data_IF_186408275952
#
_entry.id   IF_186408275952
#
_cell.length_a   1.000
_cell.length_b   1.000
_cell.length_c   1.000
_cell.angle_alpha   90.00
_cell.angle_beta   90.00
_cell.angle_gamma   90.00
#
_symmetry.space_group_name_H-M   'P 1'
#
loop_
_entity.id
_entity.type
_entity.pdbx_description
1 polymer ?
#
# COMPACT_ATOMS: atom_id res chain seq x y z
N UNK A 1 28.60 -41.43 47.48
CA UNK A 1 29.30 -41.07 46.09
C UNK A 1 28.50 -40.20 45.37
N UNK A 2 28.62 -38.54 45.71
CA UNK A 2 27.79 -37.64 44.75
C UNK A 2 28.93 -37.67 43.56
N UNK A 3 27.87 -37.73 42.67
CA UNK A 3 28.39 -37.21 41.21
C UNK A 3 27.14 -36.06 40.54
N UNK A 4 27.66 -34.95 40.89
CA UNK A 4 26.89 -33.36 40.20
C UNK A 4 26.82 -33.39 39.18
N UNK A 5 25.89 -32.93 38.87
CA UNK A 5 25.59 -32.40 37.00
C UNK A 5 24.14 -31.76 37.01
N UNK A 6 24.84 -30.84 37.78
CA UNK A 6 23.96 -29.27 37.20
C UNK A 6 23.96 -29.27 36.15
N UNK A 7 22.73 -28.94 35.08
CA UNK A 7 22.88 -28.25 33.87
C UNK A 7 22.27 -26.86 34.68
N UNK A 8 23.87 -26.50 34.00
CA UNK A 8 23.69 -24.88 34.29
C UNK A 8 22.70 -24.48 33.37
N UNK A 9 21.61 -23.94 33.50
CA UNK A 9 20.33 -23.41 33.07
C UNK A 9 21.06 -21.51 32.83
N UNK A 10 21.88 -21.36 31.52
CA UNK A 10 22.24 -20.35 31.26
C UNK A 10 20.70 -19.51 31.21
N UNK A 11 20.76 -18.33 32.06
CA UNK A 11 20.03 -17.20 32.28
C UNK A 11 20.33 -16.43 30.92
N UNK A 12 19.35 -16.84 30.02
CA UNK A 12 19.08 -15.48 28.64
C UNK A 12 19.04 -13.84 29.32
N UNK A 13 20.26 -13.74 29.33
CA UNK A 13 20.24 -12.02 29.67
C UNK A 13 18.72 -11.39 28.69
N UNK A 14 18.21 -11.05 29.72
CA UNK A 14 16.82 -10.34 29.30
C UNK A 14 17.26 -8.86 28.41
N UNK A 15 17.58 -8.93 27.15
CA UNK A 15 17.97 -8.31 26.20
C UNK A 15 16.60 -7.08 26.43
N UNK A 16 17.21 -5.53 26.63
CA UNK A 16 15.76 -4.61 26.29
C UNK A 16 15.14 -4.80 24.67
N UNK A 17 14.52 -5.47 24.53
CA UNK A 17 13.60 -5.36 23.11
C UNK A 17 13.18 -4.33 23.28
N UNK A 18 13.33 -3.44 22.71
CA UNK A 18 12.48 -2.34 21.36
C UNK A 18 11.22 -3.09 21.44
N UNK A 19 10.37 -2.53 21.45
CA UNK A 19 8.77 -3.26 20.99
C UNK A 19 8.71 -3.16 19.20
N UNK A 20 9.43 -2.44 18.70
CA UNK A 20 9.98 -2.49 17.33
C UNK A 20 10.94 -3.25 16.43
N UNK A 21 11.70 -4.18 17.63
CA UNK A 21 12.71 -4.90 17.07
C UNK A 21 12.37 -6.45 16.79
N UNK A 22 11.81 -6.71 15.53
CA UNK A 22 11.78 -8.38 14.98
C UNK A 22 12.62 -8.43 14.49
N UNK A 23 13.73 -8.36 14.35
CA UNK A 23 15.05 -8.96 13.80
C UNK A 23 15.15 -10.43 14.39
N UNK A 24 15.20 -10.70 15.50
CA UNK A 24 15.14 -11.95 16.43
C UNK A 24 14.13 -13.07 15.56
N UNK A 25 12.85 -12.45 15.49
CA UNK A 25 12.18 -13.20 15.32
C UNK A 25 12.17 -13.76 13.75
N UNK A 26 12.94 -13.14 12.92
CA UNK A 26 13.65 -13.31 11.74
C UNK A 26 14.76 -14.92 11.83
N UNK A 27 15.38 -14.64 12.86
CA UNK A 27 16.36 -15.92 13.37
C UNK A 27 15.71 -17.27 13.13
N UNK A 28 15.74 -17.50 12.25
CA UNK A 28 15.35 -19.41 12.46
C UNK A 28 16.57 -20.20 13.27
N UNK A 29 16.54 -20.57 14.34
CA UNK A 29 17.47 -21.00 15.37
C UNK A 29 17.32 -22.70 14.99
N UNK A 30 16.31 -22.91 14.51
CA UNK A 30 16.13 -24.46 13.66
C UNK A 30 16.35 -24.96 12.85
N UNK A 31 17.97 -24.63 12.26
CA UNK A 31 18.75 -25.42 11.42
C UNK A 31 18.40 -26.63 11.37
N UNK A 32 18.02 -27.59 11.74
CA UNK A 32 17.85 -29.11 11.71
C UNK A 32 16.66 -29.15 11.12
N UNK A 33 15.41 -28.58 11.00
CA UNK A 33 14.19 -28.27 10.45
C UNK A 33 14.58 -28.39 9.22
N UNK A 34 16.30 -27.69 8.40
CA UNK A 34 15.94 -27.36 7.29
C UNK A 34 17.05 -28.25 6.83
N UNK A 35 17.37 -29.55 7.36
CA UNK A 35 18.53 -30.32 7.13
C UNK A 35 17.64 -31.19 6.39
N UNK A 36 17.20 -31.24 5.04
CA UNK A 36 16.74 -32.05 3.83
C UNK A 36 17.24 -33.05 3.69
N UNK A 37 17.48 -34.09 3.94
CA UNK A 37 17.96 -35.58 3.08
C UNK A 37 18.38 -35.30 1.55
N UNK A 38 19.60 -35.55 0.90
CA UNK A 38 19.72 -35.57 -0.41
C UNK A 38 18.58 -36.00 -0.88
N UNK A 39 17.62 -36.86 -0.83
CA UNK A 39 16.34 -37.24 -1.14
C UNK A 39 14.79 -37.10 -1.51
N UNK A 40 15.22 -36.23 0.05
CA UNK A 40 13.97 -34.67 0.05
C UNK A 40 14.22 -33.94 -0.95
N UNK A 41 15.67 -33.20 -1.02
CA UNK A 41 16.19 -32.04 -1.74
C UNK A 41 15.53 -32.59 -3.28
N UNK A 42 16.17 -33.18 -3.55
CA UNK A 42 15.54 -33.99 -5.38
C UNK A 42 14.07 -34.49 -5.29
N UNK A 43 12.96 -34.83 -4.60
CA UNK A 43 11.82 -34.29 -4.45
C UNK A 43 11.51 -33.65 -4.70
N UNK A 44 11.59 -32.44 -3.83
CA UNK A 44 11.48 -31.18 -3.99
C UNK A 44 11.34 -30.41 -5.41
N UNK A 45 13.05 -30.89 -5.56
CA UNK A 45 13.32 -30.47 -7.15
C UNK A 45 12.68 -30.83 -8.32
N UNK A 46 12.21 -32.00 -8.53
CA UNK A 46 10.90 -32.64 -9.00
C UNK A 46 9.89 -32.17 -9.04
N UNK A 47 9.30 -31.56 -8.13
CA UNK A 47 7.85 -31.10 -7.80
C UNK A 47 8.23 -29.75 -8.31
N UNK A 48 9.31 -29.19 -8.37
CA UNK A 48 8.99 -27.32 -8.70
C UNK A 48 9.01 -27.90 -10.11
N UNK A 49 9.94 -29.01 -11.08
CA UNK A 49 10.18 -29.30 -11.98
C UNK A 49 8.60 -29.38 -13.01
N UNK A 50 8.23 -30.35 -12.14
CA UNK A 50 6.65 -30.95 -12.39
C UNK A 50 5.72 -29.43 -12.68
N UNK A 51 5.80 -28.61 -12.11
CA UNK A 51 4.89 -27.62 -11.82
C UNK A 51 5.02 -26.60 -12.86
N UNK A 52 6.28 -26.52 -13.06
CA UNK A 52 7.22 -25.38 -14.82
C UNK A 52 6.77 -26.15 -15.59
N UNK A 53 6.64 -27.71 -15.90
CA UNK A 53 5.88 -27.95 -17.22
C UNK A 53 4.52 -28.01 -17.11
N UNK A 54 3.81 -28.31 -16.16
CA UNK A 54 2.22 -28.49 -16.03
C UNK A 54 1.93 -26.83 -16.46
N UNK A 55 2.77 -25.67 -16.10
CA UNK A 55 2.37 -24.20 -16.47
C UNK A 55 2.78 -24.22 -18.06
N UNK A 56 3.84 -24.55 -18.75
CA UNK A 56 4.43 -24.53 -20.04
C UNK A 56 3.30 -25.15 -20.82
N UNK A 57 2.83 -26.27 -20.77
CA UNK A 57 1.61 -27.01 -21.04
C UNK A 57 0.66 -26.68 -21.13
N UNK A 58 0.40 -25.69 -20.34
CA UNK A 58 -1.12 -24.79 -20.28
C UNK A 58 -1.60 -23.63 -21.30
N UNK A 59 -0.08 -23.10 -21.05
CA UNK A 59 0.50 -21.78 -22.04
C UNK A 59 0.62 -22.50 -23.69
N UNK A 60 0.81 -23.78 -23.60
CA UNK A 60 0.94 -23.66 -25.36
C UNK A 60 -0.56 -24.52 -25.62
N UNK A 61 -1.15 -24.65 -25.06
CA UNK A 61 -2.70 -25.37 -24.98
C UNK A 61 -3.23 -23.79 -25.25
N UNK A 62 -3.00 -22.72 -24.46
CA UNK A 62 -3.75 -21.73 -24.77
C UNK A 62 -3.45 -20.89 -25.96
N UNK A 63 -2.21 -21.07 -26.43
CA UNK A 63 -1.96 -20.00 -27.80
C UNK A 63 -1.82 -21.03 -29.24
N UNK A 64 -3.08 -22.29 -29.07
CA UNK A 64 -2.90 -22.84 -30.35
C UNK A 64 -4.38 -22.86 -31.00
N UNK A 65 -4.81 -21.74 -30.18
CA UNK A 65 -6.38 -21.12 -31.00
C UNK A 65 -6.31 -19.59 -31.52
N UNK A 66 -5.78 -19.74 -32.88
CA UNK A 66 -6.15 -18.42 -33.51
C UNK A 66 -6.37 -19.10 -34.83
N UNK A 67 -7.87 -18.66 -35.54
CA UNK A 67 -8.06 -18.39 -36.86
C UNK A 67 -9.36 -18.05 -36.75
N UNK A 68 -10.42 -17.43 -35.74
CA UNK A 68 -11.64 -16.54 -36.38
C UNK A 68 -12.05 -15.79 -35.35
N UNK A 69 -11.28 -14.88 -35.63
CA UNK A 69 -10.80 -13.94 -34.49
C UNK A 69 -11.85 -12.66 -33.87
N UNK A 70 -12.86 -12.91 -32.67
CA UNK A 70 -12.98 -11.91 -31.60
C UNK A 70 -13.78 -12.46 -30.91
N UNK A 71 -14.99 -12.96 -31.03
CA UNK A 71 -16.21 -13.44 -30.52
C UNK A 71 -15.93 -14.62 -29.95
N UNK A 72 -14.85 -15.78 -30.50
CA UNK A 72 -14.35 -16.77 -30.21
C UNK A 72 -13.43 -16.41 -29.02
N UNK A 73 -12.81 -15.27 -29.37
CA UNK A 73 -11.79 -15.23 -28.59
C UNK A 73 -12.36 -14.19 -27.25
N UNK A 74 -12.98 -13.58 -27.33
CA UNK A 74 -14.08 -13.39 -26.27
C UNK A 74 -14.29 -14.56 -25.10
N UNK A 75 -14.81 -15.13 -25.60
CA UNK A 75 -15.73 -16.80 -25.09
C UNK A 75 -14.05 -17.79 -24.54
N UNK A 76 -13.63 -17.57 -25.43
CA UNK A 76 -12.04 -18.48 -24.90
C UNK A 76 -11.42 -17.98 -23.83
N UNK A 77 -11.26 -16.43 -24.07
CA UNK A 77 -10.75 -15.83 -22.95
C UNK A 77 -11.54 -15.85 -21.72
N UNK A 78 -12.75 -15.90 -21.65
CA UNK A 78 -13.37 -16.75 -20.35
C UNK A 78 -13.16 -17.98 -20.01
N UNK A 79 -13.70 -18.80 -21.09
CA UNK A 79 -13.52 -20.57 -20.37
C UNK A 79 -11.93 -20.23 -20.44
N UNK A 80 -10.79 -19.84 -20.86
CA UNK A 80 -9.50 -20.01 -20.10
C UNK A 80 -9.35 -19.02 -18.58
N UNK A 81 -10.23 -18.18 -18.83
CA UNK A 81 -9.80 -17.35 -17.04
C UNK A 81 -10.70 -18.21 -15.79
N UNK A 82 -11.66 -19.59 -16.71
CA UNK A 82 -12.64 -20.04 -15.67
C UNK A 82 -11.79 -21.20 -15.44
N UNK A 83 -10.86 -21.76 -16.76
CA UNK A 83 -9.92 -23.16 -16.60
C UNK A 83 -8.88 -22.56 -15.30
N UNK A 84 -8.70 -21.35 -15.63
CA UNK A 84 -7.04 -20.90 -14.65
C UNK A 84 -7.65 -20.79 -12.90
N UNK A 85 -8.86 -19.89 -12.89
CA UNK A 85 -9.27 -19.97 -12.01
C UNK A 85 -9.52 -21.29 -11.13
N UNK A 86 -10.18 -22.16 -12.08
CA UNK A 86 -10.43 -23.52 -11.79
C UNK A 86 -8.98 -24.92 -11.44
N UNK A 87 -8.23 -24.41 -11.98
CA UNK A 87 -6.92 -25.02 -11.72
C UNK A 87 -6.14 -23.88 -10.51
N UNK A 88 -6.01 -22.74 -10.03
CA UNK A 88 -5.85 -22.65 -9.23
C UNK A 88 -6.74 -22.90 -8.03
N UNK A 89 -7.77 -22.70 -7.80
CA UNK A 89 -8.56 -23.30 -6.89
C UNK A 89 -8.18 -25.02 -6.69
N UNK A 90 -7.96 -25.92 -7.91
CA UNK A 90 -7.76 -26.95 -7.17
C UNK A 90 -6.09 -27.46 -6.89
N UNK A 91 -5.74 -26.52 -7.26
CA UNK A 91 -3.84 -26.65 -6.57
C UNK A 91 -4.15 -25.88 -5.14
N UNK A 92 -4.26 -24.74 -5.20
CA UNK A 92 -4.52 -24.46 -3.94
C UNK A 92 -5.36 -25.80 -2.69
N UNK A 93 -5.79 -26.27 -3.53
CA UNK A 93 -6.99 -27.06 -2.22
C UNK A 93 -5.95 -28.01 -2.06
N UNK A 94 -5.17 -28.38 -3.05
CA UNK A 94 -4.45 -29.87 -3.00
C UNK A 94 -3.12 -29.70 -1.99
N UNK A 95 -2.73 -28.40 -2.69
CA UNK A 95 -1.58 -27.79 -1.54
C UNK A 95 -2.18 -27.72 0.19
N UNK A 96 -3.42 -26.96 0.52
CA UNK A 96 -3.90 -27.33 1.37
C UNK A 96 -3.96 -28.37 2.14
N UNK A 97 -4.55 -29.46 1.42
CA UNK A 97 -4.25 -31.04 1.93
C UNK A 97 -3.29 -31.52 2.36
N UNK A 98 -2.34 -31.23 1.51
CA UNK A 98 -1.15 -31.68 1.53
C UNK A 98 -0.07 -30.98 2.68
N UNK A 99 0.15 -29.85 3.18
CA UNK A 99 0.28 -29.05 4.74
C UNK A 99 -0.29 -28.74 5.69
N UNK A 100 -1.91 -29.61 5.69
CA UNK A 100 -2.49 -29.43 7.04
C UNK A 100 -2.40 -30.52 7.46
N UNK A 101 -2.28 -31.78 7.19
CA UNK A 101 -2.15 -33.12 7.84
C UNK A 101 -0.64 -33.44 8.43
N UNK A 102 0.43 -32.88 7.93
CA UNK A 102 1.15 -32.42 8.76
C UNK A 102 1.80 -31.53 9.71
N UNK A 103 0.84 -30.62 9.54
CA UNK A 103 0.52 -29.16 10.74
C UNK A 103 0.19 -29.62 11.79
N UNK A 104 -1.30 -30.29 11.43
CA UNK A 104 -2.29 -30.84 12.62
C UNK A 104 -1.22 -32.43 13.17
N UNK A 105 -0.67 -33.02 12.84
CA UNK A 105 0.50 -34.10 12.92
C UNK A 105 1.81 -33.46 14.15
N UNK A 106 1.87 -32.56 13.97
CA UNK A 106 3.25 -31.41 14.39
C UNK A 106 2.78 -31.08 15.87
N UNK A 107 0.90 -30.58 15.97
CA UNK A 107 0.96 -29.60 16.68
C UNK A 107 0.00 -30.67 17.68
N UNK A 108 -0.84 -31.82 17.14
CA UNK A 108 -0.84 -32.56 18.46
C UNK A 108 -0.43 -33.62 18.59
N UNK A 109 0.68 -34.57 18.17
CA UNK A 109 1.61 -34.68 18.55
C UNK A 109 1.26 -36.57 18.95
N UNK A 110 0.64 -37.07 18.46
CA UNK A 110 0.17 -38.24 18.89
C UNK A 110 0.97 -39.38 18.32
N UNK A 111 0.82 -40.67 18.82
CA UNK A 111 1.61 -42.26 18.89
C UNK A 111 2.16 -42.66 17.58
N UNK A 112 1.36 -41.84 16.61
CA UNK A 112 1.91 -42.04 15.16
C UNK A 112 1.98 -41.15 14.08
N UNK A 113 2.88 -40.15 15.20
CA UNK A 113 3.10 -38.98 14.65
C UNK A 113 4.22 -39.36 14.03
N UNK A 114 5.20 -39.16 13.25
CA UNK A 114 6.47 -39.76 12.86
C UNK A 114 7.57 -38.61 13.26
N UNK A 115 8.86 -38.29 13.09
CA UNK A 115 9.73 -37.61 13.03
C UNK A 115 9.69 -36.52 12.44
N UNK A 116 9.18 -36.76 11.13
CA UNK A 116 9.74 -35.46 10.15
C UNK A 116 8.61 -34.27 10.77
N UNK A 117 7.28 -35.05 11.02
CA UNK A 117 6.24 -33.95 11.90
C UNK A 117 6.63 -33.18 12.78
N UNK A 118 7.37 -34.22 13.79
CA UNK A 118 7.74 -33.83 15.24
C UNK A 118 8.80 -32.44 14.60
N UNK A 119 9.86 -32.51 13.64
CA UNK A 119 11.10 -31.60 13.65
C UNK A 119 10.16 -29.79 13.20
N UNK A 120 8.78 -30.32 12.56
CA UNK A 120 8.57 -29.10 11.62
C UNK A 120 7.80 -27.91 12.72
N UNK A 121 7.29 -28.82 13.92
CA UNK A 121 6.73 -28.17 15.38
C UNK A 121 7.61 -26.16 15.48
N UNK A 122 8.69 -26.56 15.66
CA UNK A 122 9.02 -24.78 15.70
C UNK A 122 8.81 -24.02 14.46
N UNK A 123 9.12 -24.40 13.30
CA UNK A 123 8.29 -23.45 12.31
C UNK A 123 7.24 -22.79 12.35
N UNK A 124 6.35 -24.05 12.48
CA UNK A 124 5.05 -23.88 12.72
C UNK A 124 4.85 -22.20 14.00
N UNK A 125 5.51 -22.28 15.00
CA UNK A 125 5.72 -21.59 16.25
C UNK A 125 6.23 -20.30 15.34
N UNK A 126 7.02 -20.32 14.88
CA UNK A 126 7.91 -19.01 14.84
C UNK A 126 7.07 -18.89 13.37
N UNK A 127 6.27 -18.88 12.38
CA UNK A 127 5.37 -18.57 11.52
C UNK A 127 4.53 -17.83 12.24
N UNK A 128 3.73 -18.42 13.13
CA UNK A 128 2.72 -18.15 14.12
C UNK A 128 2.87 -16.99 14.85
N UNK A 129 4.30 -16.67 15.34
CA UNK A 129 4.16 -14.86 15.79
C UNK A 129 4.67 -14.03 15.06
N UNK A 130 5.42 -14.78 13.73
CA UNK A 130 5.46 -13.83 12.80
C UNK A 130 3.88 -13.41 11.70
N UNK A 131 2.92 -14.03 11.67
CA UNK A 131 1.88 -14.11 11.33
C UNK A 131 0.98 -13.07 12.57
N UNK A 132 1.06 -13.26 13.72
CA UNK A 132 0.84 -12.05 14.78
C UNK A 132 1.17 -11.14 14.51
N UNK A 133 2.36 -10.66 14.38
CA UNK A 133 3.18 -9.60 14.50
C UNK A 133 2.61 -8.67 13.52
N UNK A 134 2.57 -9.37 11.72
CA UNK A 134 1.49 -8.80 10.51
C UNK A 134 0.65 -8.69 10.51
N UNK A 135 -0.16 -9.48 11.01
CA UNK A 135 -1.84 -9.04 11.83
C UNK A 135 -1.95 -7.39 12.22
N UNK A 136 -1.06 -7.62 13.67
CA UNK A 136 -1.01 -6.57 14.36
C UNK A 136 0.07 -5.03 13.40
N UNK A 137 0.71 -5.57 12.43
CA UNK A 137 1.25 -3.86 11.81
C UNK A 137 0.07 -3.62 10.75
N UNK A 138 -0.45 -4.67 9.99
CA UNK A 138 -1.34 -4.47 9.22
C UNK A 138 -2.64 -3.60 9.72
N UNK A 139 -3.24 -4.14 11.04
CA UNK A 139 -4.01 -3.73 11.69
C UNK A 139 -4.37 -1.79 12.53
N UNK A 140 -2.59 -1.28 12.62
CA UNK A 140 -2.00 -0.29 12.63
C UNK A 140 -2.27 0.42 11.61
N UNK A 141 -1.65 -0.16 10.16
CA UNK A 141 -1.56 -0.01 9.05
C UNK A 141 -2.83 0.76 8.70
N UNK A 142 -3.82 0.05 8.59
CA UNK A 142 -5.18 0.36 8.34
C UNK A 142 -5.89 1.18 9.14
N UNK A 143 -5.67 1.04 10.49
CA UNK A 143 -6.30 2.53 11.31
C UNK A 143 -5.42 3.80 11.06
N UNK A 144 -4.17 3.66 10.77
CA UNK A 144 -3.03 4.84 10.08
C UNK A 144 -3.67 5.27 8.81
N UNK A 145 -3.81 3.94 8.18
CA UNK A 145 -4.61 4.90 6.71
C UNK A 145 -5.91 5.87 6.91
N UNK A 146 -6.88 5.13 7.65
CA UNK A 146 -7.80 5.41 8.11
C UNK A 146 -7.99 6.93 8.88
N UNK A 147 -7.26 7.06 9.54
CA UNK A 147 -6.91 8.68 10.17
C UNK A 147 -6.68 9.97 9.37
N UNK A 148 -5.46 9.19 8.22
CA UNK A 148 -4.68 9.99 7.12
C UNK A 148 -6.28 10.68 6.64
N UNK A 149 -7.06 9.80 5.79
CA UNK A 149 -7.75 10.15 5.26
C UNK A 149 -8.72 10.66 5.44
N UNK A 150 -9.55 10.38 6.61
CA UNK A 150 -10.33 11.34 7.96
C UNK A 150 -9.53 12.73 7.86
N UNK A 151 -8.29 12.93 8.06
CA UNK A 151 -7.66 13.97 7.95
C UNK A 151 -7.52 14.79 6.85
N UNK A 152 -7.14 14.35 5.56
CA UNK A 152 -7.48 14.83 4.34
C UNK A 152 -8.65 14.97 4.00
N UNK A 153 -10.02 14.32 4.29
CA UNK A 153 -11.19 14.48 3.67
C UNK A 153 -11.40 16.19 4.52
N UNK A 154 -11.26 16.10 5.80
CA UNK A 154 -11.61 17.31 6.89
C UNK A 154 -10.46 18.52 6.41
N UNK A 155 -9.35 18.05 6.20
CA UNK A 155 -8.22 19.28 5.26
C UNK A 155 -8.85 19.88 4.35
N UNK A 156 -9.23 18.91 3.01
CA UNK A 156 -10.38 19.76 1.79
C UNK A 156 -11.24 20.24 2.05
N UNK A 157 -12.45 20.35 2.89
CA UNK A 157 -13.34 20.79 3.33
C UNK A 157 -12.96 22.16 3.99
N UNK A 158 -11.83 21.85 4.72
CA UNK A 158 -11.39 23.23 5.45
C UNK A 158 -10.98 24.17 4.44
N UNK A 159 -9.46 23.65 3.60
CA UNK A 159 -9.20 24.73 2.26
C UNK A 159 -10.23 25.35 1.40
N UNK A 160 -11.33 24.20 0.95
CA UNK A 160 -12.49 25.11 0.64
C UNK A 160 -13.06 26.26 1.11
N UNK A 161 -13.13 25.81 2.43
CA UNK A 161 -14.03 27.05 3.23
C UNK A 161 -13.70 28.37 3.56
N UNK A 162 -12.02 28.11 3.66
CA UNK A 162 -10.77 29.12 3.27
C UNK A 162 -10.81 30.17 2.13
N UNK A 163 -11.38 29.16 0.91
CA UNK A 163 -11.52 29.65 -0.21
C UNK A 163 -12.26 30.67 -0.83
N UNK A 164 -14.12 30.01 0.15
CA UNK A 164 -14.96 30.44 -0.06
C UNK A 164 -14.79 32.34 0.69
N UNK A 165 -14.48 32.09 2.09
CA UNK A 165 -14.16 33.54 2.94
C UNK A 165 -13.52 34.39 2.27
N UNK A 166 -12.14 33.65 1.66
CA UNK A 166 -11.57 35.01 1.15
C UNK A 166 -12.07 35.58 -0.01
N UNK A 167 -12.80 35.03 -0.60
CA UNK A 167 -13.93 35.25 -2.33
C UNK A 167 -14.53 36.14 -1.69
N UNK A 168 -15.30 36.04 -0.11
CA UNK A 168 -16.01 37.11 0.14
C UNK A 168 -15.07 37.84 0.56
N UNK A 169 -14.11 38.29 1.61
CA UNK A 169 -13.11 39.37 1.84
C UNK A 169 -12.54 39.88 0.81
N UNK A 170 -12.61 39.31 -0.20
CA UNK A 170 -12.20 39.98 -1.07
C UNK A 170 -13.59 40.66 -1.82
N UNK A 171 -14.61 40.05 -2.36
CA UNK A 171 -15.46 40.93 -2.21
C UNK A 171 -15.90 42.24 -1.56
N UNK A 172 -16.02 42.09 -0.33
CA UNK A 172 -16.00 42.79 0.32
C UNK A 172 -15.15 44.19 0.70
N UNK A 173 -13.97 43.89 0.53
CA UNK A 173 -12.83 44.61 -0.19
C UNK A 173 -12.94 45.67 -1.33
N UNK A 174 -13.45 44.75 -2.22
CA UNK A 174 -13.69 45.82 -3.40
C UNK A 174 -15.33 46.35 -3.60
N UNK A 175 -16.44 45.96 -2.50
CA UNK A 175 -17.28 46.99 -2.05
C UNK A 175 -17.04 48.08 -1.29
N UNK A 176 -16.09 47.96 -0.58
CA UNK A 176 -15.29 49.07 0.40
C UNK A 176 -14.42 49.68 -0.35
N UNK A 177 -13.75 49.39 -1.61
CA UNK A 177 -12.97 50.26 -2.36
C UNK A 177 -13.98 51.04 -3.70
N UNK A 178 -15.02 50.48 -4.03
CA UNK A 178 -15.86 51.12 -4.62
C UNK A 178 -16.72 52.00 -4.19
N UNK A 179 -17.39 52.15 -2.40
CA UNK A 179 -17.37 53.08 -1.60
C UNK A 179 -16.73 54.20 -1.26
N UNK A 180 -15.47 53.96 -0.70
CA UNK A 180 -14.45 54.83 -0.38
C UNK A 180 -13.89 55.52 -1.63
N UNK A 181 -13.92 54.65 -3.01
CA UNK A 181 -13.51 56.10 -4.36
C UNK A 181 -14.46 57.35 -4.58
N UNK A 182 -15.68 56.59 -4.24
CA UNK A 182 -16.63 58.12 -4.57
C UNK A 182 -16.90 58.86 -3.52
N UNK A 183 -16.45 58.92 -2.09
CA UNK A 183 -16.86 59.54 -1.15
C UNK A 183 -15.26 59.88 -0.48
N UNK A 184 -14.35 60.01 -1.09
CA UNK A 184 -12.75 60.70 -0.03
C UNK A 184 -12.75 62.09 -0.71
N UNK A 185 -12.74 62.94 0.22
CA UNK A 185 -12.93 63.99 -0.06
C UNK A 185 -11.66 64.56 1.00
N UNK A 186 -10.92 63.75 1.53
CA UNK A 186 -9.31 63.67 2.70
C UNK A 186 -8.37 63.09 2.34
N UNK A 187 -7.16 64.07 1.56
CA UNK A 187 -5.94 63.16 0.78
C UNK A 187 -5.53 62.17 1.31
N UNK A 188 -5.29 62.47 3.33
CA UNK A 188 -4.44 61.32 3.44
C UNK A 188 -5.15 59.72 3.62
N UNK A 189 -6.38 59.86 3.71
CA UNK A 189 -7.26 58.63 3.09
C UNK A 189 -6.81 57.97 1.51
N UNK A 190 -6.43 58.73 0.98
CA UNK A 190 -6.65 57.83 -0.80
C UNK A 190 -4.99 58.07 -0.51
N UNK A 191 -3.93 58.10 -0.02
CA UNK A 191 -2.57 57.53 0.27
C UNK A 191 -2.39 56.28 0.80
N UNK A 192 -2.95 56.10 1.90
CA UNK A 192 -2.98 54.81 2.45
C UNK A 192 -3.95 53.49 1.61
N UNK A 193 -5.32 53.86 1.14
CA UNK A 193 -5.96 53.28 -0.01
C UNK A 193 -4.69 52.99 -0.97
N UNK A 194 -4.08 54.06 -2.03
CA UNK A 194 -3.29 53.89 -3.04
C UNK A 194 -2.06 52.26 -2.13
N UNK A 195 -1.94 52.83 -1.11
CA UNK A 195 -0.56 51.60 -0.91
C UNK A 195 -1.23 50.07 -0.48
N UNK A 196 -2.18 50.01 0.02
CA UNK A 196 -3.40 48.86 0.05
C UNK A 196 -3.30 48.81 -1.22
N UNK A 197 -4.17 48.95 -2.53
CA UNK A 197 -3.91 48.57 -3.40
C UNK A 197 -2.64 47.52 -3.81
N UNK A 198 -1.37 48.29 -3.86
CA UNK A 198 0.13 48.09 -3.92
C UNK A 198 -0.11 46.69 -3.84
N UNK A 199 0.00 46.58 -2.39
CA UNK A 199 0.16 45.04 -1.60
C UNK A 199 -1.10 44.12 -2.01
N UNK A 200 -2.30 44.57 -2.77
CA UNK A 200 -3.17 43.29 -3.30
C UNK A 200 -2.00 43.32 -4.25
N UNK A 201 -1.69 44.26 -5.63
CA UNK A 201 -1.58 43.61 -6.64
C UNK A 201 -0.17 42.86 -6.49
N UNK A 202 0.83 43.31 -5.56
CA UNK A 202 1.87 42.25 -5.43
C UNK A 202 1.42 40.66 -4.66
N UNK A 203 -0.09 40.53 -3.81
CA UNK A 203 -0.35 39.58 -3.60
C UNK A 203 -0.84 38.49 -5.00
N UNK A 204 -1.75 39.07 -5.83
CA UNK A 204 -1.87 38.44 -6.72
C UNK A 204 -1.13 38.25 -7.88
N UNK A 205 0.00 38.98 -7.83
CA UNK A 205 1.29 38.38 -8.62
C UNK A 205 1.96 36.99 -7.92
N UNK A 206 2.03 36.89 -6.70
CA UNK A 206 2.75 35.90 -5.99
C UNK A 206 1.80 35.22 -5.86
N UNK A 207 0.35 34.49 -6.40
CA UNK A 207 -0.62 33.89 -6.39
C UNK A 207 -0.38 33.37 -7.96
N UNK A 208 -0.62 34.07 -8.70
CA UNK A 208 -0.35 33.63 -10.12
C UNK A 208 0.84 32.79 -10.49
N UNK A 209 1.86 33.36 -9.93
CA UNK A 209 3.36 32.34 -9.81
C UNK A 209 3.60 31.09 -8.67
N UNK A 210 2.69 30.91 -7.90
CA UNK A 210 2.09 30.02 -7.42
C UNK A 210 1.59 29.30 -7.99
N UNK A 211 0.49 28.96 -8.69
CA UNK A 211 -0.55 28.63 -9.75
C UNK A 211 0.28 27.79 -10.55
N UNK A 212 1.11 29.35 -11.46
CA UNK A 212 2.22 28.28 -12.42
C UNK A 212 3.07 27.62 -11.96
N UNK A 213 3.63 27.63 -10.82
CA UNK A 213 5.11 26.54 -10.22
C UNK A 213 3.89 25.28 -10.05
N UNK A 214 2.85 25.35 -9.48
CA UNK A 214 1.93 23.81 -8.93
C UNK A 214 1.36 23.44 -10.16
N UNK A 215 1.20 24.20 -11.25
CA UNK A 215 0.53 23.40 -12.69
C UNK A 215 1.93 22.31 -13.31
N UNK A 216 2.63 22.85 -13.01
CA UNK A 216 4.35 23.11 -13.96
C UNK A 216 4.39 21.81 -13.13
N UNK A 217 4.35 21.31 -12.05
CA UNK A 217 4.52 20.55 -11.07
C UNK A 217 4.16 19.47 -11.39
N UNK A 218 2.14 19.54 -11.34
CA UNK A 218 1.66 18.22 -11.40
C UNK A 218 1.68 18.05 -12.87
N UNK A 219 2.08 18.61 -14.07
CA UNK A 219 2.44 18.31 -15.55
C UNK A 219 3.38 17.68 -15.52
N UNK A 220 4.23 18.12 -15.03
CA UNK A 220 5.82 17.45 -14.63
C UNK A 220 6.15 15.99 -14.04
N UNK A 221 4.67 15.54 -12.91
CA UNK A 221 5.13 14.62 -12.46
C UNK A 221 4.42 13.02 -12.78
N UNK A 222 4.15 13.44 -13.81
CA UNK A 222 3.41 12.39 -14.94
C UNK A 222 1.91 11.50 -14.32
N UNK A 223 1.22 12.33 -13.39
CA UNK A 223 -0.19 12.04 -13.03
C UNK A 223 -1.22 12.73 -13.79
N UNK A 224 -1.83 10.91 -14.29
CA UNK A 224 -2.86 11.76 -14.99
C UNK A 224 -4.04 12.75 -14.72
N UNK A 225 -3.68 13.66 -14.77
CA UNK A 225 -4.48 14.94 -14.28
C UNK A 225 -5.52 15.36 -15.40
N UNK A 226 -5.63 14.96 -16.61
CA UNK A 226 -6.83 15.15 -17.45
C UNK A 226 -7.90 14.21 -16.95
N UNK A 227 -7.68 13.18 -16.22
CA UNK A 227 -8.94 12.03 -15.35
C UNK A 227 -9.51 12.81 -14.53
N UNK A 228 -9.08 13.88 -13.70
CA UNK A 228 -8.97 14.03 -12.19
C UNK A 228 -9.70 15.87 -13.54
N UNK A 229 -10.78 16.30 -12.35
CA UNK A 229 -11.28 17.26 -13.32
C UNK A 229 -11.24 18.48 -11.94
N UNK A 230 -10.19 18.54 -10.90
CA UNK A 230 -10.41 19.20 -9.96
C UNK A 230 -8.52 19.35 -10.38
N UNK A 231 -7.84 18.59 -10.77
CA UNK A 231 -6.40 18.62 -11.67
C UNK A 231 -6.28 19.48 -13.20
N UNK A 232 -7.71 19.21 -13.78
CA UNK A 232 -7.88 20.07 -15.14
C UNK A 232 -7.97 21.42 -14.60
N UNK A 233 -9.12 21.82 -13.70
CA UNK A 233 -9.23 23.35 -13.48
C UNK A 233 -7.86 23.95 -13.07
N UNK A 234 -7.45 22.97 -12.34
CA UNK A 234 -5.81 23.57 -11.61
C UNK A 234 -4.76 24.10 -12.58
N UNK A 235 -4.63 22.86 -13.87
CA UNK A 235 -4.16 23.06 -14.85
C UNK A 235 -4.38 23.88 -15.80
N UNK A 236 -5.48 24.33 -16.47
CA UNK A 236 -6.33 24.63 -17.44
C UNK A 236 -6.19 26.41 -16.64
N UNK A 237 -5.58 27.02 -17.08
CA UNK A 237 -5.68 28.54 -17.15
C UNK A 237 -6.87 28.76 -17.92
N UNK A 238 -8.01 29.01 -17.64
CA UNK A 238 -9.16 29.85 -17.83
C UNK A 238 -8.33 31.06 -18.40
N UNK A 239 -8.31 31.28 -19.74
CA UNK A 239 -7.48 32.57 -20.36
C UNK A 239 -8.46 33.87 -20.38
N UNK A 240 -8.81 34.14 -19.14
CA UNK A 240 -9.75 34.79 -18.47
C UNK A 240 -8.37 36.49 -18.39
N UNK A 241 -7.36 36.99 -19.10
CA UNK A 241 -6.79 38.02 -19.59
C UNK A 241 -6.80 38.18 -21.53
N UNK A 242 -7.72 38.95 -21.65
CA UNK A 242 -7.81 39.79 -22.96
C UNK A 242 -8.70 40.83 -22.51
#
# INVERSE_FOLDING_TARGET
MATKGDVEMVDTTAKLQDPNDYADLLQTNHSDAFAFSETEKLALQLYDQLKELELELSLLQAQQSDDELQAQLTMAQREAMEAKAEYELRNRISHNVLVMDPVLKAVHGGERTGFAEKRILPLIAESDAVSMVHGSLTSKLVSTQRTINTAAQANIVASRKNRELAAEMLALAEDMKAQSAKDIEDPRLRDQVSAVEKELRESRRRAKTLKGVLSAMVVGSGINWAADEGLTELVMDDEDDS
#
